data_IF_463707275505
#
_entry.id   IF_463707275505
#
_cell.length_a   1.000
_cell.length_b   1.000
_cell.length_c   1.000
_cell.angle_alpha   90.00
_cell.angle_beta   90.00
_cell.angle_gamma   90.00
#
_symmetry.space_group_name_H-M   'P 1'
#
loop_
_entity.id
_entity.type
_entity.pdbx_description
1 polymer ?
#
# COMPACT_ATOMS: atom_id res chain seq x y z
N UNK A 1 -4.92 16.45 17.34
CA UNK A 1 -3.76 15.65 16.81
C UNK A 1 -2.86 15.50 18.04
N UNK A 2 -2.07 14.37 18.23
CA UNK A 2 -1.26 14.40 19.77
C UNK A 2 0.55 14.71 19.40
N UNK A 3 0.84 15.16 17.97
CA UNK A 3 2.19 15.29 17.45
C UNK A 3 2.43 16.32 17.47
N UNK A 4 3.74 16.96 17.83
CA UNK A 4 4.33 18.05 18.44
C UNK A 4 4.55 19.24 17.12
N UNK A 5 4.39 20.05 17.29
CA UNK A 5 4.52 21.34 16.02
C UNK A 5 2.99 21.80 15.50
N UNK A 6 3.02 22.60 14.45
CA UNK A 6 2.57 22.69 13.28
C UNK A 6 2.61 21.85 11.70
N UNK A 7 2.36 21.29 11.29
CA UNK A 7 2.86 20.31 10.01
C UNK A 7 2.00 20.87 9.13
N UNK A 8 2.83 21.96 8.22
CA UNK A 8 2.63 22.15 6.59
C UNK A 8 2.49 21.36 5.96
N UNK A 9 1.36 20.71 5.37
CA UNK A 9 1.48 19.26 3.94
C UNK A 9 1.04 19.94 2.81
N UNK A 10 1.90 19.89 1.87
CA UNK A 10 1.79 20.55 0.07
C UNK A 10 1.55 19.28 -0.56
N UNK A 11 0.69 18.85 -1.28
CA UNK A 11 0.59 17.80 -2.25
C UNK A 11 0.35 18.08 -3.39
N UNK A 12 1.58 17.74 -4.34
CA UNK A 12 0.89 18.07 -6.27
C UNK A 12 0.74 17.02 -6.38
N UNK A 13 -0.52 16.88 -7.11
CA UNK A 13 -0.92 15.92 -8.65
C UNK A 13 -0.67 16.59 -9.83
N UNK A 14 -0.11 15.70 -10.70
CA UNK A 14 0.56 15.90 -11.98
C UNK A 14 -0.05 14.84 -12.65
N UNK A 15 -0.58 15.11 -13.69
CA UNK A 15 -1.29 13.88 -14.93
C UNK A 15 -0.43 13.87 -15.87
N UNK A 16 0.30 13.21 -16.45
CA UNK A 16 1.18 13.14 -17.36
C UNK A 16 0.92 12.47 -18.89
N UNK A 17 1.45 12.75 -19.80
CA UNK A 17 1.34 11.97 -21.15
C UNK A 17 1.52 10.81 -21.26
N UNK A 18 2.53 10.57 -20.20
CA UNK A 18 2.89 8.77 -20.20
C UNK A 18 1.42 8.10 -19.78
N UNK A 19 0.83 8.45 -19.06
CA UNK A 19 -0.93 7.87 -18.50
C UNK A 19 -0.23 7.30 -16.85
N UNK A 20 0.55 9.21 -16.24
CA UNK A 20 1.14 8.64 -15.04
C UNK A 20 0.00 9.88 -14.50
N UNK A 21 -0.43 9.40 -13.00
CA UNK A 21 -0.25 10.23 -11.97
C UNK A 21 0.67 10.39 -10.88
N UNK A 22 1.71 11.26 -10.90
CA UNK A 22 2.31 11.66 -10.05
C UNK A 22 2.18 12.36 -8.55
N UNK A 23 2.02 11.88 -7.71
CA UNK A 23 1.84 12.65 -6.58
C UNK A 23 3.11 13.08 -5.51
N UNK A 24 3.38 14.64 -5.48
CA UNK A 24 4.58 14.61 -4.29
C UNK A 24 4.52 15.34 -3.27
N UNK A 25 4.84 14.90 -2.14
CA UNK A 25 4.64 15.16 -0.82
C UNK A 25 5.95 16.12 -0.70
N UNK A 26 5.13 17.39 -0.12
CA UNK A 26 6.39 18.04 1.24
C UNK A 26 5.79 18.51 2.23
N UNK A 27 6.58 17.98 3.31
CA UNK A 27 5.71 18.46 4.69
C UNK A 27 6.56 18.94 5.26
N UNK A 28 6.47 19.98 6.44
CA UNK A 28 7.22 20.88 6.83
C UNK A 28 6.61 20.80 8.37
N UNK A 29 7.67 20.38 9.52
CA UNK A 29 6.84 21.14 10.97
C UNK A 29 7.94 22.09 11.40
N UNK A 30 7.06 22.96 12.25
CA UNK A 30 8.30 23.87 12.87
C UNK A 30 8.89 23.32 14.62
N UNK A 31 8.53 21.97 15.02
CA UNK A 31 9.25 21.05 15.79
C UNK A 31 9.36 19.14 14.79
N UNK A 32 10.30 18.84 15.96
CA UNK A 32 10.52 17.34 15.68
C UNK A 32 9.00 16.80 15.47
N UNK A 33 8.77 15.79 14.78
CA UNK A 33 7.84 15.23 14.54
C UNK A 33 7.50 13.67 13.95
N UNK A 34 6.29 13.07 13.68
CA UNK A 34 6.39 11.75 12.80
C UNK A 34 5.29 12.16 12.14
N UNK A 35 5.93 12.10 10.68
CA UNK A 35 5.07 12.06 9.54
C UNK A 35 5.33 11.38 8.34
N UNK A 36 4.39 10.15 8.28
CA UNK A 36 4.29 9.14 6.97
C UNK A 36 2.87 9.56 6.52
N UNK A 37 2.61 9.92 5.25
CA UNK A 37 1.82 10.11 4.66
C UNK A 37 2.04 9.38 3.08
N UNK A 38 0.93 8.69 2.99
CA UNK A 38 0.55 7.94 1.86
C UNK A 38 -0.58 8.01 1.11
N UNK A 39 -0.95 7.68 0.04
CA UNK A 39 -2.30 7.65 -0.75
C UNK A 39 -3.02 5.81 -0.88
N UNK A 40 -4.41 6.09 -0.11
CA UNK A 40 -5.06 4.95 0.20
C UNK A 40 -6.28 4.74 -0.59
N UNK A 41 -5.64 4.93 -2.11
CA UNK A 41 -6.95 4.87 -3.48
C UNK A 41 -7.00 2.99 -3.38
N UNK A 42 -8.08 3.08 -3.50
CA UNK A 42 -9.00 1.70 -4.02
C UNK A 42 -8.97 1.19 -5.10
N UNK A 43 -8.30 0.37 -6.23
CA UNK A 43 -8.18 0.11 -7.34
C UNK A 43 -9.42 -1.42 -7.47
N UNK A 44 -9.84 -1.11 -8.24
CA UNK A 44 -10.32 -2.55 -9.52
C UNK A 44 -10.43 -2.20 -10.27
N UNK A 45 -9.39 -2.70 -11.52
CA UNK A 45 -9.07 -2.67 -13.20
C UNK A 45 -9.97 -3.00 -13.51
N UNK A 46 -11.02 -3.99 -13.12
CA UNK A 46 -11.77 -4.28 -13.86
C UNK A 46 -13.05 -3.32 -14.10
N UNK A 47 -13.07 -1.83 -13.60
CA UNK A 47 -14.25 -1.03 -13.62
C UNK A 47 -15.53 -1.32 -12.94
N UNK A 48 -15.29 -2.34 -12.20
CA UNK A 48 -16.89 -2.64 -11.97
C UNK A 48 -16.42 -3.18 -9.81
N UNK A 49 -17.67 -3.06 -9.63
CA UNK A 49 -17.34 -3.88 -8.12
C UNK A 49 -17.13 -5.60 -7.66
N UNK A 50 -16.68 -5.94 -9.03
CA UNK A 50 -16.45 -7.70 -9.05
C UNK A 50 -15.09 -7.55 -8.22
N UNK A 51 -14.92 -9.28 -7.51
CA UNK A 51 -14.27 -9.29 -6.22
C UNK A 51 -12.50 -9.56 -7.26
N UNK A 52 -11.53 -8.74 -6.70
CA UNK A 52 -10.27 -8.46 -7.11
C UNK A 52 -9.50 -9.84 -6.79
N UNK A 53 -10.17 -10.84 -6.48
CA UNK A 53 -8.94 -12.13 -6.52
C UNK A 53 -8.23 -12.69 -7.90
N UNK A 54 -9.36 -12.59 -8.83
CA UNK A 54 -8.64 -13.03 -10.51
C UNK A 54 -7.63 -11.60 -10.77
N UNK A 55 -7.35 -10.55 -10.32
CA UNK A 55 -6.45 -9.95 -11.03
C UNK A 55 -4.89 -10.71 -10.38
N UNK A 56 -4.07 -9.97 -11.00
CA UNK A 56 -2.94 -11.12 -10.99
C UNK A 56 -2.11 -9.75 -10.42
N UNK A 57 -0.95 -9.94 -9.37
CA UNK A 57 -0.08 -9.39 -9.00
C UNK A 57 1.46 -9.51 -9.72
N UNK A 58 2.57 -9.12 -9.62
CA UNK A 58 3.70 -9.40 -9.77
C UNK A 58 4.75 -7.85 -9.05
N UNK A 59 5.47 -8.50 -8.03
CA UNK A 59 6.26 -7.33 -7.67
C UNK A 59 7.59 -8.10 -7.52
N UNK A 60 8.33 -6.68 -6.74
CA UNK A 60 9.96 -6.61 -6.30
C UNK A 60 10.40 -6.77 -4.82
N UNK A 61 9.58 -7.27 -4.91
CA UNK A 61 9.40 -7.17 -2.49
C UNK A 61 10.00 -8.35 -2.80
N UNK A 62 11.10 -8.91 -1.97
CA UNK A 62 11.28 -10.13 -1.11
C UNK A 62 11.09 -10.72 0.08
N UNK A 63 10.50 -9.76 1.02
CA UNK A 63 10.46 -9.22 2.36
C UNK A 63 8.96 -8.63 3.17
N UNK A 64 8.14 -9.07 3.76
CA UNK A 64 7.17 -8.59 3.85
C UNK A 64 7.74 -8.28 6.05
N UNK A 65 7.04 -7.80 6.71
CA UNK A 65 6.78 -7.39 8.05
C UNK A 65 5.20 -8.29 8.61
N UNK A 66 5.81 -9.34 9.36
CA UNK A 66 4.57 -10.06 10.05
C UNK A 66 3.76 -8.80 11.05
N UNK A 67 2.66 -9.61 11.40
CA UNK A 67 1.65 -8.77 12.05
C UNK A 67 1.48 -9.60 13.51
N UNK A 68 0.91 -8.88 14.56
CA UNK A 68 0.74 -9.66 15.82
C UNK A 68 -1.01 -9.68 15.67
N UNK A 69 -1.11 -10.05 16.19
CA UNK A 69 -2.91 -10.13 16.37
C UNK A 69 -3.89 -9.02 16.63
N UNK A 70 -3.60 -7.80 16.47
CA UNK A 70 -3.54 -6.70 16.81
C UNK A 70 -3.39 -5.48 15.65
N UNK A 71 -2.82 -6.24 14.38
CA UNK A 71 -2.54 -5.88 13.15
C UNK A 71 -1.19 -5.00 13.05
N UNK A 72 -0.23 -5.12 14.33
CA UNK A 72 0.61 -4.28 14.27
C UNK A 72 2.03 -5.00 13.72
N UNK A 73 2.95 -4.74 13.12
CA UNK A 73 4.00 -5.44 13.11
C UNK A 73 5.12 -5.78 14.21
N UNK A 74 5.01 -6.94 13.92
CA UNK A 74 6.17 -7.74 15.31
C UNK A 74 7.86 -7.24 15.28
N UNK A 75 8.47 -6.60 14.36
CA UNK A 75 9.31 -6.03 14.17
C UNK A 75 10.60 -7.51 13.17
N UNK A 76 9.34 -8.17 13.34
CA UNK A 76 10.60 -9.56 12.32
C UNK A 76 10.36 -9.27 10.91
N UNK A 77 11.42 -9.31 9.97
CA UNK A 77 11.61 -9.16 8.80
C UNK A 77 11.57 -10.63 8.51
N UNK A 78 10.23 -11.08 7.44
CA UNK A 78 10.31 -12.00 6.99
C UNK A 78 10.29 -12.80 5.07
N UNK A 79 11.01 -13.28 4.62
CA UNK A 79 11.07 -13.51 3.37
C UNK A 79 9.68 -14.31 2.84
N UNK A 80 9.25 -13.72 1.76
CA UNK A 80 8.07 -14.31 0.98
C UNK A 80 8.80 -15.88 0.32
N UNK A 81 9.76 -16.11 -0.10
CA UNK A 81 9.90 -17.02 -1.05
C UNK A 81 9.16 -18.89 -0.54
N UNK A 82 8.75 -18.54 -1.27
CA UNK A 82 7.54 -19.75 -1.45
C UNK A 82 6.46 -20.23 -0.86
N UNK A 83 5.96 -19.20 -0.20
CA UNK A 83 4.85 -18.85 0.76
C UNK A 83 3.73 -18.01 0.14
N UNK A 84 2.63 -18.21 0.71
CA UNK A 84 1.82 -17.33 -0.13
C UNK A 84 2.03 -15.93 -0.13
N UNK A 85 2.50 -15.29 0.54
CA UNK A 85 3.25 -14.05 -0.26
C UNK A 85 4.24 -13.74 -0.80
N UNK A 86 4.49 -14.59 -1.54
CA UNK A 86 5.40 -14.57 -2.80
C UNK A 86 4.75 -14.35 -3.93
N UNK A 87 4.70 -13.18 -4.43
CA UNK A 87 4.77 -12.36 -5.61
C UNK A 87 5.51 -12.20 -6.41
N UNK A 88 6.75 -12.54 -6.42
CA UNK A 88 8.13 -12.52 -7.22
C UNK A 88 7.89 -13.04 -8.67
N UNK A 89 6.68 -14.33 -9.03
CA UNK A 89 6.45 -14.48 -10.49
C UNK A 89 5.22 -13.97 -10.51
N UNK A 90 4.77 -13.49 -11.35
CA UNK A 90 2.93 -12.73 -11.80
C UNK A 90 2.19 -14.47 -10.77
N UNK A 91 1.26 -14.30 -10.26
CA UNK A 91 0.18 -14.68 -9.76
C UNK A 91 -0.97 -14.17 -9.63
N UNK A 92 -2.15 -14.76 -9.57
CA UNK A 92 -3.71 -13.96 -8.85
C UNK A 92 -3.33 -13.91 -7.68
N UNK A 93 -4.01 -12.50 -7.00
CA UNK A 93 -4.34 -12.76 -5.82
C UNK A 93 -4.76 -13.81 -4.98
N UNK A 94 -5.62 -14.54 -5.94
CA UNK A 94 -7.01 -15.63 -4.83
C UNK A 94 -6.18 -16.73 -4.85
N UNK A 95 -5.06 -16.95 -5.82
CA UNK A 95 -4.26 -18.01 -5.87
C UNK A 95 -4.11 -18.55 -4.76
N UNK A 96 -3.24 -17.95 -3.76
CA UNK A 96 -2.90 -18.43 -1.98
C UNK A 96 -4.17 -17.42 -0.96
N UNK A 97 -4.92 -16.72 -1.02
CA UNK A 97 -5.68 -15.77 -0.43
C UNK A 97 -6.28 -16.65 0.92
N UNK A 98 -6.14 -16.18 1.80
CA UNK A 98 -6.12 -16.45 3.06
C UNK A 98 -5.10 -18.46 3.92
N UNK A 99 -4.40 -18.61 2.86
CA UNK A 99 -3.64 -19.59 2.89
C UNK A 99 -2.56 -19.74 4.18
N UNK A 100 -2.50 -18.87 4.35
CA UNK A 100 -1.08 -18.39 5.42
C UNK A 100 -1.99 -17.99 6.78
N UNK A 101 -1.45 -18.19 7.50
CA UNK A 101 -2.08 -17.82 9.12
C UNK A 101 -2.03 -16.29 9.38
N UNK A 102 -1.02 -15.46 8.97
CA UNK A 102 -0.83 -13.82 8.80
C UNK A 102 -2.54 -13.36 8.20
N UNK A 103 -2.90 -14.03 7.07
CA UNK A 103 -3.67 -13.31 6.75
C UNK A 103 -5.53 -13.82 7.05
N UNK A 104 -5.03 -14.74 8.60
CA UNK A 104 -6.23 -14.99 9.69
C UNK A 104 -7.26 -14.48 10.45
N UNK A 105 -6.29 -13.35 10.54
CA UNK A 105 -6.30 -12.04 11.60
C UNK A 105 -6.94 -10.77 10.76
N UNK A 106 -6.12 -10.35 9.62
CA UNK A 106 -6.55 -9.78 8.58
C UNK A 106 -7.25 -9.54 7.95
N UNK A 107 -8.28 -11.22 7.92
CA UNK A 107 -9.26 -11.49 6.45
C UNK A 107 -8.54 -11.29 5.47
N UNK A 108 -7.31 -11.35 5.02
CA UNK A 108 -6.64 -11.31 3.79
C UNK A 108 -5.24 -11.33 3.63
N UNK A 109 -4.84 -9.92 2.72
CA UNK A 109 -3.97 -9.14 2.37
C UNK A 109 -3.93 -8.03 2.83
N UNK A 110 -2.97 -7.65 4.14
CA UNK A 110 -3.20 -6.00 4.64
C UNK A 110 -1.63 -6.31 5.61
N UNK A 111 -0.87 -6.21 4.65
CA UNK A 111 0.63 -6.19 5.02
C UNK A 111 1.90 -5.18 4.55
N UNK A 112 2.93 -4.93 5.50
CA UNK A 112 4.11 -4.53 4.75
C UNK A 112 4.89 -5.29 3.96
N UNK A 113 5.21 -4.45 2.86
CA UNK A 113 6.70 -5.22 1.84
C UNK A 113 7.76 -4.14 2.25
N UNK A 114 8.72 -4.86 2.15
CA UNK A 114 9.93 -4.05 1.76
C UNK A 114 10.19 -3.71 0.08
N UNK A 115 10.79 -2.73 -0.04
CA UNK A 115 10.82 -2.27 -1.34
C UNK A 115 12.42 -1.26 -0.85
N UNK A 116 12.64 -1.77 -2.31
CA UNK A 116 14.20 -0.73 -2.80
C UNK A 116 13.52 0.41 -3.80
N UNK A 117 13.54 1.97 -2.61
CA UNK A 117 12.34 2.99 -2.79
C UNK A 117 13.12 3.86 -3.95
N UNK A 118 13.05 3.17 -5.14
CA UNK A 118 13.74 3.56 -6.52
C UNK A 118 12.42 3.96 -7.55
N UNK A 119 12.03 5.80 -7.33
CA UNK A 119 11.31 6.02 -8.54
C UNK A 119 10.98 5.91 -10.17
N UNK A 120 12.65 5.17 -10.21
CA UNK A 120 12.76 4.78 -11.44
C UNK A 120 12.21 3.24 -12.13
N UNK A 121 12.00 2.83 -10.55
CA UNK A 121 11.62 1.54 -11.32
C UNK A 121 10.15 0.66 -10.14
N UNK A 122 9.19 0.34 -10.74
CA UNK A 122 8.06 -0.35 -9.99
C UNK A 122 8.60 -1.38 -9.65
N UNK A 123 7.84 -1.07 -8.52
CA UNK A 123 8.25 -2.26 -6.90
C UNK A 123 7.11 -3.30 -7.53
N UNK A 124 5.45 -3.34 -8.03
CA UNK A 124 4.47 -3.81 -7.78
C UNK A 124 3.53 -3.42 -9.44
N UNK A 125 3.10 -4.83 -9.83
CA UNK A 125 2.53 -4.70 -11.14
C UNK A 125 1.48 -5.06 -10.97
N UNK A 126 0.20 -4.42 -10.81
CA UNK A 126 -1.44 -4.90 -11.09
C UNK A 126 -2.10 -5.32 -12.30
N UNK A 127 -2.71 -6.12 -12.51
CA UNK A 127 -3.67 -6.56 -14.02
C UNK A 127 -4.64 -7.01 -13.76
N UNK A 128 -5.93 -6.45 -14.67
CA UNK A 128 -7.00 -7.10 -14.55
C UNK A 128 -7.11 -8.35 -14.68
N UNK A 129 -8.50 -8.70 -14.83
CA UNK A 129 -8.85 -9.98 -15.32
C UNK A 129 -8.61 -10.44 -16.52
N UNK A 130 -8.89 -9.71 -17.54
CA UNK A 130 -8.66 -9.73 -18.93
C UNK A 130 -7.51 -8.88 -19.30
N UNK A 131 -6.35 -8.86 -18.24
CA UNK A 131 -4.98 -8.05 -18.54
C UNK A 131 -4.88 -7.12 -19.48
N UNK A 132 -6.26 -6.43 -19.44
CA UNK A 132 -6.40 -5.53 -20.44
C UNK A 132 -5.97 -3.87 -20.16
N UNK A 133 -6.04 -3.93 -18.64
CA UNK A 133 -5.21 -2.61 -18.14
C UNK A 133 -4.84 -3.33 -17.08
N UNK A 134 -3.54 -2.50 -16.52
CA UNK A 134 -2.66 -2.77 -15.62
C UNK A 134 -2.03 -1.73 -15.30
N UNK A 135 -1.65 -1.26 -13.98
CA UNK A 135 -1.05 -0.51 -12.78
C UNK A 135 0.00 -0.63 -12.51
N UNK A 136 1.03 0.34 -12.55
CA UNK A 136 2.48 -0.49 -12.16
C UNK A 136 2.39 0.89 -10.93
N UNK A 137 3.12 0.63 -9.67
CA UNK A 137 3.90 1.75 -9.40
C UNK A 137 4.90 1.65 -8.37
N UNK A 138 5.43 3.08 -8.62
CA UNK A 138 6.92 3.74 -8.17
C UNK A 138 6.46 4.34 -7.04
N UNK A 139 7.48 4.33 -6.21
CA UNK A 139 8.10 5.43 -4.96
C UNK A 139 9.40 5.40 -4.54
N UNK A 140 9.31 6.65 -3.80
CA UNK A 140 10.68 6.62 -2.85
C UNK A 140 10.68 6.43 -1.35
N UNK A 141 9.60 5.59 -0.76
CA UNK A 141 9.13 5.00 0.08
C UNK A 141 9.69 3.87 0.36
N UNK A 142 9.98 3.30 1.86
CA UNK A 142 11.25 1.79 1.76
C UNK A 142 10.20 0.80 1.90
N UNK A 143 8.81 1.26 1.89
CA UNK A 143 7.42 0.23 1.99
C UNK A 143 6.81 0.32 1.46
N UNK A 144 5.62 -0.64 1.19
CA UNK A 144 4.36 0.06 0.90
C UNK A 144 3.47 -1.67 1.90
N UNK A 145 2.55 -0.88 2.00
CA UNK A 145 0.97 -1.88 2.58
C UNK A 145 0.18 -2.04 0.91
N UNK A 146 0.10 -3.64 0.72
CA UNK A 146 -1.02 -4.53 0.02
C UNK A 146 -2.23 -4.96 1.05
N UNK A 147 -2.90 -4.33 0.95
CA UNK A 147 -4.51 -4.29 1.15
C UNK A 147 -5.42 -4.64 0.06
N UNK A 148 -6.21 -5.54 0.56
CA UNK A 148 -7.36 -6.00 -0.67
C UNK A 148 -8.71 -6.19 -0.20
N UNK A 149 -8.76 -4.53 0.42
CA UNK A 149 -10.26 -4.29 0.96
C UNK A 149 -11.32 -5.34 1.87
N UNK A 150 -10.81 -5.58 2.91
CA UNK A 150 -10.92 -6.95 3.81
C UNK A 150 -12.25 -6.72 4.48
N UNK A 151 -12.37 -5.01 4.67
CA UNK A 151 -13.30 -4.45 5.71
C UNK A 151 -14.21 -3.68 5.30
N UNK A 152 -14.63 -3.70 3.69
CA UNK A 152 -15.81 -2.52 3.43
C UNK A 152 -16.85 -3.25 3.57
N UNK A 153 -17.36 -4.24 3.62
CA UNK A 153 -18.78 -5.14 3.77
C UNK A 153 -18.72 -5.86 5.30
N UNK A 154 -18.06 -6.19 6.21
CA UNK A 154 -17.55 -6.39 7.12
C UNK A 154 -18.17 -6.41 8.52
N UNK A 155 -18.97 -6.84 9.30
CA UNK A 155 -19.97 -6.57 10.74
C UNK A 155 -20.87 -5.47 10.06
N UNK A 156 -20.10 -4.17 10.94
CA UNK A 156 -21.37 -3.25 10.48
C UNK A 156 -21.04 -2.47 9.87
N UNK A 157 -19.88 -2.56 9.04
CA UNK A 157 -19.40 -1.78 8.05
C UNK A 157 -20.11 -1.96 6.49
N UNK A 158 -20.71 -0.78 6.10
CA UNK A 158 -21.07 -0.98 4.82
C UNK A 158 -20.52 0.04 4.42
N UNK A 159 -20.45 0.34 2.92
CA UNK A 159 -19.65 0.70 1.66
C UNK A 159 -20.58 0.67 0.36
N UNK A 160 -21.58 1.94 0.35
CA UNK A 160 -21.93 1.64 -0.88
C UNK A 160 -21.58 2.59 -2.07
N UNK A 161 -21.65 1.96 -3.19
CA UNK A 161 -20.98 2.36 -4.30
C UNK A 161 -22.51 3.89 -5.30
N UNK A 162 -21.45 4.48 -5.32
CA UNK A 162 -21.88 5.76 -5.95
C UNK A 162 -23.20 5.73 -7.07
N UNK A 163 -23.25 5.01 -7.96
CA UNK A 163 -23.25 4.62 -8.81
C UNK A 163 -25.04 4.15 -9.22
N UNK A 164 -24.77 2.66 -8.35
CA UNK A 164 -25.56 1.33 -8.59
C UNK A 164 -26.61 1.65 -7.21
N UNK A 165 -26.11 2.05 -6.22
CA UNK A 165 -26.39 2.11 -4.94
C UNK A 165 -26.42 0.80 -4.10
N UNK A 166 -25.54 -0.03 -4.62
CA UNK A 166 -25.10 -1.17 -4.25
C UNK A 166 -23.58 -0.86 -3.17
N UNK A 167 -23.82 -1.93 -2.33
CA UNK A 167 -22.85 -2.22 -1.34
C UNK A 167 -21.66 -2.58 -1.90
N UNK A 168 -20.47 -2.35 -1.89
CA UNK A 168 -19.39 -2.66 -2.08
C UNK A 168 -18.76 -4.36 -1.06
N UNK A 169 -18.52 -4.95 -2.00
CA UNK A 169 -17.90 -6.28 -1.22
C UNK A 169 -16.44 -6.51 -0.55
N UNK A 170 -16.62 -7.49 -0.08
CA UNK A 170 -15.18 -7.72 0.82
C UNK A 170 -14.23 -7.93 -0.60
N UNK A 171 -12.58 -7.62 -0.65
CA UNK A 171 -12.23 -7.66 -1.97
C UNK A 171 -12.84 -7.35 -3.45
N UNK A 172 -13.46 -6.02 -3.52
CA UNK A 172 -13.91 -5.61 -4.11
C UNK A 172 -12.69 -4.45 -4.94
N UNK A 173 -11.37 -4.42 -3.94
CA UNK A 173 -10.41 -3.90 -4.46
C UNK A 173 -8.63 -3.91 -3.93
N UNK A 174 -8.32 -3.43 -4.16
CA UNK A 174 -6.97 -3.61 -3.78
C UNK A 174 -6.29 -2.15 -3.60
N UNK A 175 -5.62 -2.15 -2.38
CA UNK A 175 -5.05 -0.91 -1.62
C UNK A 175 -3.17 -1.51 -2.30
N UNK A 176 -2.60 -0.22 -2.83
CA UNK A 176 -1.04 -0.14 -2.73
C UNK A 176 -0.96 1.13 -2.14
N UNK A 177 0.05 1.40 -0.79
CA UNK A 177 -0.08 2.41 0.09
C UNK A 177 1.56 2.86 0.15
N UNK A 178 1.97 3.11 -0.44
CA UNK A 178 3.84 3.77 -0.48
C UNK A 178 4.15 4.76 0.61
N UNK A 179 4.71 3.92 2.03
CA UNK A 179 4.71 4.28 3.29
C UNK A 179 6.29 3.84 3.99
N UNK A 180 6.54 4.19 4.80
CA UNK A 180 7.67 3.95 6.16
C UNK A 180 6.68 3.09 6.57
N UNK A 181 7.74 1.86 7.28
CA UNK A 181 7.55 0.83 7.85
C UNK A 181 6.51 0.85 9.00
N UNK A 182 5.21 0.80 9.27
CA UNK A 182 4.52 1.13 10.31
C UNK A 182 4.98 0.64 11.62
N UNK A 183 4.72 1.21 12.80
CA UNK A 183 5.42 1.37 13.98
C UNK A 183 6.83 1.30 14.22
N UNK A 184 7.26 1.77 13.29
CA UNK A 184 8.85 1.64 12.99
C UNK A 184 9.52 2.79 14.35
N UNK A 185 8.58 3.60 14.74
CA UNK A 185 8.92 4.45 16.35
C UNK A 185 8.96 3.84 17.50
N UNK A 186 8.31 2.60 17.27
CA UNK A 186 8.55 1.67 18.50
C UNK A 186 9.45 0.53 18.33
N UNK A 187 9.90 0.28 17.28
CA UNK A 187 10.73 -0.79 16.85
C UNK A 187 12.31 -0.44 16.30
N UNK A 188 13.28 -0.70 17.59
CA UNK A 188 14.37 -0.08 17.95
C UNK A 188 15.63 -0.60 15.98
N UNK A 189 14.96 -1.10 15.82
CA UNK A 189 15.61 -2.11 14.35
C UNK A 189 15.30 -1.67 13.57
N UNK A 190 14.36 -0.79 13.64
CA UNK A 190 13.85 0.28 12.15
C UNK A 190 14.41 1.43 12.37
N UNK A 191 15.35 1.93 13.23
CA UNK A 191 15.08 3.23 13.52
C UNK A 191 16.20 4.67 12.42
N UNK A 192 16.71 3.48 10.82
CA UNK A 192 17.00 4.05 9.51
C UNK A 192 16.07 4.29 9.23
N UNK A 193 14.66 3.58 9.35
CA UNK A 193 13.71 3.83 8.19
C UNK A 193 12.46 4.66 9.30
N UNK A 194 12.72 5.47 10.19
CA UNK A 194 11.57 6.13 10.75
C UNK A 194 11.10 7.31 9.82
N UNK A 195 9.91 7.80 10.16
CA UNK A 195 9.08 9.13 9.52
C UNK A 195 9.57 10.13 10.15
N UNK A 196 11.06 10.74 11.02
CA UNK A 196 11.05 11.67 11.70
C UNK A 196 11.14 12.89 10.80
N UNK A 197 10.11 14.13 10.97
CA UNK A 197 10.66 15.56 10.28
C UNK A 197 10.98 16.35 11.56
N UNK A 198 11.77 17.32 11.16
CA UNK A 198 12.49 18.45 12.28
C UNK A 198 12.05 19.61 10.83
N UNK A 199 12.55 20.86 11.12
CA UNK A 199 12.26 22.13 10.92
C UNK A 199 13.67 21.93 9.46
N UNK A 200 14.93 21.51 9.82
CA UNK A 200 15.88 20.89 8.85
C UNK A 200 15.64 19.81 7.77
N UNK A 201 14.98 19.02 8.11
CA UNK A 201 14.49 17.74 7.82
C UNK A 201 13.17 17.83 7.36
N UNK A 202 12.71 18.39 5.98
CA UNK A 202 11.24 18.22 5.80
C UNK A 202 11.01 16.79 5.20
N UNK A 203 9.68 16.09 5.17
CA UNK A 203 9.39 15.27 4.16
C UNK A 203 9.48 15.65 3.05
N UNK A 204 10.00 14.55 2.22
CA UNK A 204 9.84 15.27 0.81
C UNK A 204 9.77 13.56 0.40
N UNK A 205 8.78 13.02 -0.45
CA UNK A 205 8.30 11.90 -1.12
C UNK A 205 7.55 11.68 -1.99
N UNK A 206 7.38 10.97 -3.00
CA UNK A 206 7.05 10.74 -4.26
C UNK A 206 6.25 9.51 -4.82
N UNK A 207 5.29 9.16 -4.82
CA UNK A 207 4.31 7.90 -5.50
C UNK A 207 3.76 8.59 -6.58
N UNK A 208 3.83 7.50 -7.46
CA UNK A 208 3.96 7.27 -9.38
C UNK A 208 3.09 6.25 -9.38
N UNK A 209 1.71 6.35 -10.08
CA UNK A 209 0.92 5.40 -10.79
C UNK A 209 0.88 5.51 -11.87
N UNK A 210 1.22 4.10 -12.41
CA UNK A 210 1.68 4.35 -13.95
C UNK A 210 0.08 3.67 -14.72
N UNK A 211 -0.76 3.94 -15.70
CA UNK A 211 -1.62 2.72 -16.43
C UNK A 211 -1.17 2.64 -17.79
N UNK A 212 -1.48 1.15 -17.87
CA UNK A 212 -1.07 0.99 -19.50
C UNK A 212 -2.27 0.06 -19.54
N UNK A 213 -2.27 -0.41 -20.86
CA UNK A 213 -3.43 -0.94 -21.95
C UNK A 213 -2.81 -1.95 -22.73
#
# INVERSE_FOLDING_TARGET
MGFPGNFDLTVVFTVTDDNELVMQYTGKCDQKCYACITNHAYFNLNGNNSSILNHTIKMNSTEFLPLDDTSIPTGEVRKVAGGAFDFTKEKTIGQDFRKDDQMKASLGYDHPFLIDGDLTKPFIKVSSDDKKLSLEVSSDYPAFQLYTANYVNHGDNHITARDDGKDYKDQSAVCIEPEFYPDCPHLPQFADVNPIVTPEKPLQKTIIYKFSK
#
